data_IF_470381448875
#
_entry.id   IF_470381448875
#
_cell.length_a   1.000
_cell.length_b   1.000
_cell.length_c   1.000
_cell.angle_alpha   90.00
_cell.angle_beta   90.00
_cell.angle_gamma   90.00
#
_symmetry.space_group_name_H-M   'P 1'
#
loop_
_entity.id
_entity.type
_entity.pdbx_description
1 polymer ?
#
# COMPACT_ATOMS: atom_id res chain seq x y z
N UNK A 1 1.07 4.18 24.58
CA UNK A 1 1.59 4.37 23.61
C UNK A 1 0.77 4.79 21.88
N UNK A 2 0.63 5.75 21.46
CA UNK A 2 0.17 5.53 20.16
C UNK A 2 0.18 4.53 19.16
N UNK A 3 -1.01 3.55 19.11
CA UNK A 3 -1.01 2.36 18.51
C UNK A 3 -0.77 3.11 16.91
N UNK A 4 0.28 3.26 16.29
CA UNK A 4 0.49 4.17 14.88
C UNK A 4 -0.30 3.72 14.07
N UNK A 5 -1.31 4.32 13.29
CA UNK A 5 -2.36 4.07 12.28
C UNK A 5 -1.27 3.52 11.15
N UNK A 6 -1.72 2.17 10.04
CA UNK A 6 -1.47 1.74 9.10
C UNK A 6 -0.96 3.19 8.07
N UNK A 7 -2.08 4.22 8.34
CA UNK A 7 -1.81 5.41 7.07
C UNK A 7 -0.56 6.24 7.59
N UNK A 8 -0.54 6.30 8.87
CA UNK A 8 1.06 7.01 9.28
C UNK A 8 2.21 6.38 9.16
N UNK A 9 1.89 4.71 9.60
CA UNK A 9 3.04 4.27 8.32
C UNK A 9 3.31 4.08 7.54
N UNK A 10 2.31 4.23 6.28
CA UNK A 10 2.39 4.31 4.92
C UNK A 10 2.98 5.23 4.81
N UNK A 11 2.84 6.42 5.25
CA UNK A 11 3.33 7.66 4.69
C UNK A 11 4.37 7.79 5.26
N UNK A 12 4.96 7.28 5.89
CA UNK A 12 6.40 7.16 6.37
C UNK A 12 7.47 6.28 5.89
N UNK A 13 6.87 5.47 5.83
CA UNK A 13 7.34 4.47 4.79
C UNK A 13 7.70 4.60 3.00
N UNK A 14 6.79 4.86 2.78
CA UNK A 14 6.77 5.42 1.34
C UNK A 14 7.39 6.77 1.14
N UNK A 15 7.69 7.71 2.24
CA UNK A 15 9.12 8.66 1.88
C UNK A 15 10.50 8.22 2.44
N UNK A 16 10.40 7.18 2.45
CA UNK A 16 12.31 6.43 2.38
C UNK A 16 12.83 6.18 1.17
N UNK A 17 13.77 6.73 0.88
CA UNK A 17 14.74 6.30 -0.65
C UNK A 17 14.64 4.79 -1.01
N UNK A 18 13.90 4.89 -2.59
CA UNK A 18 13.60 3.82 -2.93
C UNK A 18 12.55 2.79 -3.09
N UNK A 19 11.40 3.50 -2.24
CA UNK A 19 10.22 3.05 -1.75
C UNK A 19 9.42 3.27 -3.10
N UNK A 20 9.33 5.14 -3.35
CA UNK A 20 8.16 4.80 -4.68
C UNK A 20 8.51 4.13 -5.31
N UNK A 21 9.80 4.11 -6.45
CA UNK A 21 9.93 3.27 -7.20
C UNK A 21 9.98 2.01 -6.82
N UNK A 22 10.26 1.37 -6.47
CA UNK A 22 9.86 0.10 -6.09
C UNK A 22 8.39 -0.31 -5.54
N UNK A 23 7.65 0.65 -5.25
CA UNK A 23 6.32 0.64 -5.41
C UNK A 23 5.37 0.64 -6.87
N UNK A 24 6.22 1.95 -7.60
CA UNK A 24 5.45 1.95 -8.72
C UNK A 24 6.32 0.36 -9.93
N UNK A 25 7.19 -0.37 -9.73
CA UNK A 25 7.88 -1.44 -10.30
C UNK A 25 7.04 -2.63 -10.02
N UNK A 26 6.61 -2.91 -8.53
CA UNK A 26 5.71 -3.72 -8.29
C UNK A 26 4.31 -3.75 -9.10
N UNK A 27 3.92 -2.24 -8.96
CA UNK A 27 2.71 -2.03 -9.28
C UNK A 27 2.38 -2.19 -10.72
N UNK A 28 3.78 -1.73 -11.65
CA UNK A 28 3.74 -1.84 -13.05
C UNK A 28 3.33 -3.60 -13.06
N UNK A 29 3.43 -4.65 -12.65
CA UNK A 29 2.87 -5.66 -13.13
C UNK A 29 1.96 -6.44 -12.06
N UNK A 30 1.15 -5.29 -11.69
CA UNK A 30 -0.40 -5.67 -11.73
C UNK A 30 -0.68 -5.50 -9.80
N UNK A 31 0.37 -5.37 -8.85
CA UNK A 31 0.52 -5.25 -7.61
C UNK A 31 -0.22 -3.89 -7.49
N UNK A 32 -1.23 -4.36 -5.57
CA UNK A 32 -2.11 -2.93 -5.45
C UNK A 32 -0.89 -2.81 -4.33
N UNK A 33 -0.47 -1.25 -4.22
CA UNK A 33 0.23 -0.57 -3.41
C UNK A 33 -0.48 -0.37 -2.30
N UNK A 34 -1.39 -0.35 -1.54
CA UNK A 34 -2.26 -0.45 -0.88
C UNK A 34 -1.86 -1.80 0.60
N UNK A 35 -2.04 -2.50 -0.51
CA UNK A 35 -2.56 -4.18 -0.11
C UNK A 35 -0.53 -4.62 0.08
N UNK A 36 0.23 -4.06 -0.79
CA UNK A 36 1.34 -4.37 -0.03
C UNK A 36 2.26 -3.85 0.77
N UNK A 37 1.62 -2.58 1.10
CA UNK A 37 1.97 -1.67 2.14
C UNK A 37 1.49 -2.10 3.55
N UNK A 38 0.78 -2.63 3.11
CA UNK A 38 -0.52 -3.06 4.52
C UNK A 38 0.60 -4.76 5.19
N UNK A 39 0.81 -5.64 3.88
CA UNK A 39 1.59 -6.90 3.92
C UNK A 39 2.59 -6.36 4.63
N UNK A 40 4.09 -5.21 4.53
CA UNK A 40 4.67 -4.94 4.66
C UNK A 40 4.68 -4.36 6.29
N UNK A 41 3.79 -4.02 6.66
CA UNK A 41 3.70 -3.20 7.92
C UNK A 41 3.26 -4.76 9.12
N UNK A 42 2.26 -5.79 8.33
CA UNK A 42 2.21 -6.84 9.29
C UNK A 42 3.65 -7.67 8.81
N UNK A 43 3.88 -8.01 8.11
CA UNK A 43 5.46 -8.47 8.49
C UNK A 43 6.46 -7.72 9.07
N UNK A 44 6.50 -6.49 9.20
CA UNK A 44 7.40 -5.85 10.43
C UNK A 44 7.05 -5.65 11.89
N UNK A 45 5.79 -6.06 12.22
CA UNK A 45 4.79 -6.05 13.57
C UNK A 45 5.02 -7.99 13.70
N UNK A 46 5.54 -8.30 12.95
CA UNK A 46 6.10 -10.00 13.52
C UNK A 46 4.30 -10.74 13.44
N UNK A 47 3.46 -10.38 12.67
CA UNK A 47 1.96 -11.49 12.31
C UNK A 47 2.13 -12.09 11.47
N UNK A 48 1.88 -13.33 11.95
CA UNK A 48 1.95 -14.31 11.14
C UNK A 48 1.44 -14.30 9.92
N UNK A 49 1.63 -14.96 8.58
CA UNK A 49 0.78 -14.51 7.10
C UNK A 49 0.60 -16.16 7.08
N UNK A 50 -1.19 -16.20 7.14
CA UNK A 50 -1.73 -17.46 6.50
C UNK A 50 -2.58 -17.05 5.64
N UNK A 51 -3.10 -17.96 4.40
CA UNK A 51 -4.26 -18.20 3.70
C UNK A 51 -5.11 -17.82 3.73
N UNK A 52 -6.05 -18.22 5.42
CA UNK A 52 -7.23 -17.04 5.83
C UNK A 52 -6.98 -15.93 5.71
N UNK A 53 -6.08 -15.50 6.67
CA UNK A 53 -5.49 -14.18 6.33
C UNK A 53 -5.59 -13.00 5.60
N UNK A 54 -4.78 -13.75 4.50
CA UNK A 54 -4.56 -13.44 3.29
C UNK A 54 -5.89 -13.19 2.25
N UNK A 55 -6.55 -14.30 2.24
CA UNK A 55 -8.24 -13.82 2.12
C UNK A 55 -8.69 -12.98 2.54
N UNK A 56 -8.59 -12.63 3.82
CA UNK A 56 -9.76 -10.96 4.30
C UNK A 56 -8.89 -10.12 3.86
N UNK A 57 -7.31 -9.61 3.50
CA UNK A 57 -6.75 -8.56 3.17
C UNK A 57 -7.82 -8.43 1.63
N UNK A 58 -7.66 -9.46 0.94
CA UNK A 58 -8.14 -9.47 -0.61
C UNK A 58 -9.77 -8.98 -0.87
N UNK A 59 -10.48 -9.69 0.14
CA UNK A 59 -11.74 -9.68 0.44
C UNK A 59 -12.23 -8.44 0.88
N UNK A 60 -11.17 -7.75 1.42
CA UNK A 60 -11.63 -6.14 1.94
C UNK A 60 -10.97 -5.49 0.67
N UNK A 61 -10.12 -5.59 -0.04
CA UNK A 61 -9.27 -4.98 -0.62
C UNK A 61 -9.82 -4.66 -1.82
N UNK A 62 -10.60 -5.78 -2.99
CA UNK A 62 -10.38 -5.79 -4.11
C UNK A 62 -12.13 -5.25 -4.22
N UNK A 63 -12.72 -5.14 -3.54
CA UNK A 63 -14.00 -4.25 -3.82
C UNK A 63 -14.07 -2.99 -4.23
N UNK A 64 -12.98 -2.48 -2.92
CA UNK A 64 -12.77 -0.68 -2.83
C UNK A 64 -11.94 -0.50 -3.88
N UNK A 65 -10.71 -1.14 -4.12
CA UNK A 65 -9.89 -0.94 -5.67
C UNK A 65 -10.34 -1.14 -6.50
N UNK A 66 -11.40 -1.88 -6.96
CA UNK A 66 -11.77 -2.23 -8.45
C UNK A 66 -13.06 -1.34 -8.82
N UNK A 67 -13.92 -0.34 -7.52
CA UNK A 67 -15.14 -0.12 -7.90
C UNK A 67 -14.64 1.85 -7.56
N UNK A 68 -13.26 1.88 -6.78
CA UNK A 68 -13.09 3.79 -6.45
C UNK A 68 -11.72 3.74 -7.23
N UNK A 69 -10.47 2.83 -6.78
CA UNK A 69 -9.04 3.51 -6.60
C UNK A 69 -8.52 3.17 -8.04
N UNK A 70 -8.86 2.33 -8.50
CA UNK A 70 -9.04 2.08 -10.23
C UNK A 70 -9.53 2.82 -11.41
N UNK A 71 -10.75 3.04 -10.92
CA UNK A 71 -11.43 4.25 -11.97
C UNK A 71 -10.75 5.55 -11.79
N UNK A 72 -10.67 5.77 -10.55
CA UNK A 72 -9.47 7.18 -10.02
C UNK A 72 -8.85 7.43 -10.59
N UNK A 73 -7.94 6.09 -10.91
CA UNK A 73 -6.37 5.73 -11.12
C UNK A 73 -6.29 6.02 -12.72
N UNK A 74 -7.11 5.75 -13.14
CA UNK A 74 -7.10 5.16 -14.78
C UNK A 74 -7.51 6.98 -15.29
N UNK A 75 -8.52 7.59 -14.79
CA UNK A 75 -9.38 8.92 -15.34
C UNK A 75 -7.92 9.18 -15.30
N UNK A 76 -7.17 9.96 -13.88
CA UNK A 76 -5.96 10.39 -13.79
C UNK A 76 -5.19 10.59 -14.90
N UNK A 77 -4.85 8.65 -15.03
CA UNK A 77 -3.54 8.61 -16.16
C UNK A 77 -4.15 9.16 -17.54
N UNK A 78 -5.25 8.93 -18.10
CA UNK A 78 -5.82 9.43 -19.47
C UNK A 78 -5.30 10.77 -19.20
N UNK A 79 -5.95 11.73 -18.46
CA UNK A 79 -5.72 13.16 -18.35
C UNK A 79 -4.40 13.37 -18.13
N UNK A 80 -3.13 13.08 -17.95
CA UNK A 80 -2.16 13.16 -18.15
C UNK A 80 -1.74 14.63 -19.37
N UNK A 81 -1.33 13.52 -21.17
CA UNK A 81 -1.11 14.15 -21.89
C UNK A 81 -1.84 15.91 -22.46
N UNK A 82 -3.50 15.18 -22.16
CA UNK A 82 -4.45 16.38 -22.68
C UNK A 82 -4.47 17.54 -21.94
N UNK A 83 -4.17 17.54 -20.05
CA UNK A 83 -3.26 18.33 -19.47
C UNK A 83 -2.54 19.29 -19.74
N UNK A 84 -1.60 19.07 -20.30
CA UNK A 84 -0.38 19.89 -20.88
C UNK A 84 -0.73 21.12 -21.41
N UNK A 85 -2.00 21.27 -22.15
CA UNK A 85 -2.56 22.45 -22.93
C UNK A 85 -3.83 22.90 -22.61
N UNK A 86 -4.38 22.12 -21.41
CA UNK A 86 -5.77 22.69 -20.42
C UNK A 86 -5.60 22.67 -19.56
N UNK A 87 -5.55 24.02 -19.13
CA UNK A 87 -5.48 24.59 -17.76
C UNK A 87 -6.45 23.85 -16.63
N UNK A 88 -7.85 24.38 -17.05
CA UNK A 88 -9.12 23.87 -16.29
C UNK A 88 -8.90 22.46 -16.28
N UNK A 89 -8.25 21.43 -16.94
CA UNK A 89 -7.85 20.08 -17.04
C UNK A 89 -7.17 19.95 -15.97
N UNK A 90 -6.13 20.73 -15.92
CA UNK A 90 -4.45 20.39 -15.46
C UNK A 90 -5.02 20.42 -13.66
N UNK A 91 -5.85 21.47 -12.86
CA UNK A 91 -6.83 21.79 -12.10
C UNK A 91 -7.40 20.76 -11.46
N UNK A 92 -8.62 20.07 -12.70
CA UNK A 92 -8.89 19.22 -12.55
C UNK A 92 -8.23 17.60 -12.12
N UNK A 93 -7.13 17.38 -12.66
CA UNK A 93 -6.06 16.24 -12.53
C UNK A 93 -5.95 16.28 -10.83
N UNK A 94 -5.47 17.49 -10.51
CA UNK A 94 -4.91 17.66 -9.73
C UNK A 94 -5.98 17.37 -8.15
N UNK A 95 -7.15 17.68 -8.40
CA UNK A 95 -8.33 17.34 -7.74
C UNK A 95 -8.77 16.01 -7.58
N UNK A 96 -8.53 15.25 -8.71
CA UNK A 96 -8.45 14.24 -9.00
C UNK A 96 -7.20 13.48 -8.23
N UNK A 97 -6.31 13.73 -8.16
CA UNK A 97 -5.01 12.98 -7.58
C UNK A 97 -5.86 12.95 -6.47
N UNK A 98 -6.15 14.53 -5.19
CA UNK A 98 -6.62 14.15 -4.27
C UNK A 98 -7.61 13.45 -3.64
N UNK A 99 -8.49 13.24 -4.84
CA UNK A 99 -9.64 12.32 -4.45
C UNK A 99 -9.01 10.66 -4.11
N UNK A 100 -8.21 10.60 -5.16
CA UNK A 100 -7.33 9.11 -5.48
C UNK A 100 -6.55 8.65 -3.70
N UNK A 101 -6.00 10.19 -3.72
CA UNK A 101 -5.01 9.72 -2.25
C UNK A 101 -5.94 9.35 -0.96
N UNK A 102 -7.20 10.21 -1.21
CA UNK A 102 -8.02 9.91 0.42
C UNK A 102 -9.06 8.35 0.10
N UNK A 103 -9.28 7.92 -1.05
CA UNK A 103 -9.68 6.57 -1.79
C UNK A 103 -8.41 5.83 -1.30
N UNK A 104 -7.70 5.55 -1.28
CA UNK A 104 -6.38 4.80 -0.79
C UNK A 104 -6.16 4.98 0.66
N UNK A 105 -6.21 5.76 1.19
CA UNK A 105 -6.23 6.32 2.71
C UNK A 105 -7.03 5.25 3.62
N UNK A 106 -8.25 5.79 2.54
CA UNK A 106 -9.82 4.51 3.19
C UNK A 106 -9.67 3.23 3.01
N UNK A 107 -8.68 3.22 2.01
CA UNK A 107 -8.62 1.17 2.08
C UNK A 107 -7.90 0.48 2.99
N UNK A 108 -6.45 1.80 3.20
CA UNK A 108 -5.57 1.07 4.14
C UNK A 108 -6.17 1.19 5.90
N UNK A 109 -7.26 2.19 5.81
CA UNK A 109 -8.19 2.03 7.19
C UNK A 109 -8.90 1.35 7.33
N UNK A 110 -9.38 0.48 5.95
CA UNK A 110 -10.54 -0.91 6.03
C UNK A 110 -9.33 -1.89 6.31
N UNK A 111 -8.20 -2.12 5.42
CA UNK A 111 -7.21 -3.12 6.03
C UNK A 111 -6.98 -3.42 7.23
N UNK A 112 -6.52 -2.48 8.21
CA UNK A 112 -6.16 -2.05 9.32
C UNK A 112 -6.74 -2.47 10.19
N UNK A 113 -8.51 -1.86 10.21
CA UNK A 113 -9.78 -2.66 10.87
C UNK A 113 -9.80 -4.13 10.27
N UNK A 114 -9.64 -4.64 9.42
CA UNK A 114 -9.73 -6.20 9.13
C UNK A 114 -8.50 -7.23 10.25
N UNK A 115 -7.24 -6.42 10.23
CA UNK A 115 -6.42 -6.85 11.02
C UNK A 115 -5.94 -6.50 12.51
N UNK A 116 -6.82 -5.83 12.87
CA UNK A 116 -6.52 -4.86 14.27
C UNK A 116 -6.44 -6.13 15.26
N UNK A 117 -6.59 -7.25 15.53
CA UNK A 117 -6.73 -8.15 16.40
C UNK A 117 -5.68 -8.94 15.71
N UNK A 118 -4.83 -9.28 15.00
CA UNK A 118 -4.06 -10.28 14.82
C UNK A 118 -3.19 -10.02 15.53
N UNK A 119 -2.23 -10.77 16.45
CA UNK A 119 -1.38 -10.60 17.22
C UNK A 119 0.25 -10.98 16.38
N UNK A 120 1.47 -10.91 17.32
CA UNK A 120 2.41 -11.32 16.52
C UNK A 120 2.94 -12.52 16.86
N UNK A 121 2.96 -13.93 16.02
CA UNK A 121 3.22 -15.11 16.51
C UNK A 121 4.95 -15.75 16.15
N UNK A 122 5.46 -16.40 16.63
CA UNK A 122 6.56 -17.21 15.73
C UNK A 122 6.70 -17.38 15.20
N UNK A 123 4.99 -17.78 13.86
CA UNK A 123 4.88 -18.43 12.87
C UNK A 123 5.47 -17.49 11.79
N UNK A 124 6.02 -18.47 10.40
CA UNK A 124 6.21 -17.45 9.43
C UNK A 124 5.38 -16.14 8.95
N UNK A 125 6.04 -14.94 8.99
CA UNK A 125 5.31 -13.43 8.45
C UNK A 125 6.00 -13.50 7.19
N UNK A 126 5.94 -14.16 6.04
CA UNK A 126 6.23 -13.72 4.80
C UNK A 126 5.20 -12.79 3.94
N UNK A 127 4.16 -11.83 4.57
CA UNK A 127 3.79 -11.23 3.87
C UNK A 127 3.52 -10.45 2.46
N UNK A 128 4.53 -9.97 2.14
CA UNK A 128 5.24 -9.38 0.97
C UNK A 128 5.43 -9.89 0.06
N UNK A 129 6.06 -11.28 0.35
CA UNK A 129 6.23 -12.66 -0.74
C UNK A 129 5.02 -13.66 -0.85
N UNK A 130 3.70 -13.21 -0.12
CA UNK A 130 2.89 -14.24 -0.30
C UNK A 130 1.96 -13.25 -0.79
N UNK A 131 1.55 -11.99 -1.00
CA UNK A 131 1.01 -11.18 -1.43
C UNK A 131 1.63 -10.22 -2.77
N UNK A 132 2.59 -10.54 -2.87
CA UNK A 132 3.09 -9.95 -4.56
C UNK A 132 2.71 -10.64 -5.65
N UNK A 133 2.58 -10.29 -6.60
CA UNK A 133 2.82 -10.93 -7.96
C UNK A 133 3.22 -11.99 -8.18
N UNK A 134 2.95 -13.03 -8.94
CA UNK A 134 3.90 -14.08 -9.45
C UNK A 134 5.15 -13.73 -10.03
N UNK A 135 6.65 -13.63 -9.85
CA UNK A 135 7.54 -13.41 -10.48
C UNK A 135 8.04 -11.95 -10.35
N UNK A 136 7.28 -11.33 -9.18
CA UNK A 136 7.73 -9.76 -8.87
C UNK A 136 9.14 -9.32 -8.61
N UNK A 137 9.48 -8.22 -8.84
CA UNK A 137 11.06 -8.25 -8.81
C UNK A 137 11.10 -8.10 -7.27
N UNK A 138 12.06 -9.33 -7.27
CA UNK A 138 12.65 -9.33 -5.59
C UNK A 138 13.43 -8.41 -4.95
N UNK A 139 14.40 -7.41 -5.73
CA UNK A 139 14.88 -6.08 -5.17
C UNK A 139 13.91 -5.07 -5.01
N UNK A 140 12.99 -5.10 -5.34
CA UNK A 140 11.68 -4.26 -4.79
C UNK A 140 10.53 -4.72 -4.06
N UNK A 141 11.02 -5.66 -3.24
CA UNK A 141 10.24 -6.44 -2.64
C UNK A 141 11.31 -6.33 -0.94
N UNK A 142 12.59 -6.63 -1.11
CA UNK A 142 13.92 -6.33 -0.50
C UNK A 142 13.57 -4.85 0.05
N UNK A 143 13.72 -4.02 -0.99
CA UNK A 143 13.35 -1.99 -0.75
C UNK A 143 12.73 -1.65 0.05
N UNK A 144 11.39 -2.66 -0.43
CA UNK A 144 10.35 -2.26 0.17
C UNK A 144 9.86 -2.93 1.64
N UNK A 145 10.58 -3.92 2.15
CA UNK A 145 10.37 -4.88 3.49
C UNK A 145 11.49 -3.98 4.33
N UNK A 146 12.97 -3.68 4.19
CA UNK A 146 13.46 -2.67 4.35
C UNK A 146 12.96 -1.63 5.14
N UNK A 147 12.75 -1.29 4.33
CA UNK A 147 11.90 0.50 4.45
C UNK A 147 10.95 0.13 5.32
N UNK A 148 10.30 -0.82 5.36
CA UNK A 148 9.03 -1.05 6.58
C UNK A 148 9.74 -1.51 8.04
N UNK A 149 10.57 -2.10 8.22
CA UNK A 149 11.40 -2.92 9.09
C UNK A 149 11.64 -1.43 10.15
N UNK A 150 12.43 -0.46 9.34
CA UNK A 150 13.03 0.84 10.17
C UNK A 150 11.75 1.75 10.08
N UNK A 151 11.28 1.85 9.20
CA UNK A 151 9.89 2.80 9.65
C UNK A 151 8.93 2.14 10.66
N UNK A 152 9.16 0.77 10.93
CA UNK A 152 8.22 -0.08 12.16
C UNK A 152 9.24 0.70 13.48
N UNK A 153 10.67 0.25 13.14
CA UNK A 153 11.59 1.16 14.51
C UNK A 153 11.56 1.91 15.24
N UNK A 154 11.02 3.22 14.05
CA UNK A 154 11.53 4.65 14.52
C UNK A 154 10.00 4.72 15.23
N UNK A 155 8.84 4.29 14.75
CA UNK A 155 7.46 4.77 15.06
C UNK A 155 7.69 3.54 16.27
N UNK A 156 8.17 3.07 16.41
CA UNK A 156 8.44 2.54 17.87
C UNK A 156 8.88 2.74 18.90
N UNK A 157 9.70 3.67 18.57
CA UNK A 157 10.60 4.88 19.99
C UNK A 157 12.01 4.32 20.11
N UNK A 158 12.45 3.38 18.84
CA UNK A 158 13.83 2.47 19.35
C UNK A 158 14.84 3.60 18.47
#
# INVERSE_FOLDING_TARGET
MPNLDLWTFALNCYAREGVETACLELQSQGADVCVLICAAWLEARGVACNLERMCVLEEVAAPWRHIVVEPLRELRQAWRSPAEQDEALRELRKTLKTLELQAERSLLERLQTASREWNESTDANQWLSALAPKGSCRIALETLRNAAYQTQLELAGV
#
